data_IF_163160446760
#
_entry.id   IF_163160446760
#
_cell.length_a   1.000
_cell.length_b   1.000
_cell.length_c   1.000
_cell.angle_alpha   90.00
_cell.angle_beta   90.00
_cell.angle_gamma   90.00
#
_symmetry.space_group_name_H-M   'P 1'
#
loop_
_entity.id
_entity.type
_entity.pdbx_description
1 polymer ?
#
# COMPACT_ATOMS: atom_id res chain seq x y z
N UNK A 1 -15.22 -25.28 -3.88
CA UNK A 1 -15.57 -25.27 -2.61
C UNK A 1 -16.03 -23.91 -2.12
N UNK A 2 -17.28 -24.50 -1.59
CA UNK A 2 -18.92 -23.78 -2.11
C UNK A 2 -19.13 -23.20 -0.42
N UNK A 3 -18.14 -23.81 0.40
CA UNK A 3 -18.79 -23.25 1.86
C UNK A 3 -18.08 -21.65 1.87
N UNK A 4 -18.71 -20.90 2.69
CA UNK A 4 -18.11 -19.59 3.18
C UNK A 4 -17.48 -18.32 1.64
N UNK A 5 -17.81 -18.25 0.71
CA UNK A 5 -17.40 -17.92 -0.77
C UNK A 5 -17.26 -16.26 -0.34
N UNK A 6 -18.64 -16.01 0.18
CA UNK A 6 -18.81 -14.62 0.42
C UNK A 6 -18.05 -13.99 1.14
N UNK A 7 -17.98 -14.42 2.56
CA UNK A 7 -16.90 -14.87 3.81
C UNK A 7 -15.49 -14.66 3.04
N UNK A 8 -14.77 -15.47 2.27
CA UNK A 8 -13.86 -15.11 1.52
C UNK A 8 -13.64 -13.85 1.12
N UNK A 9 -14.18 -13.47 0.31
CA UNK A 9 -14.16 -12.22 -1.01
C UNK A 9 -13.91 -11.72 -0.12
N UNK A 10 -15.05 -11.20 1.29
CA UNK A 10 -14.91 -10.23 1.98
C UNK A 10 -13.49 -9.87 2.86
N UNK A 11 -12.91 -10.75 3.11
CA UNK A 11 -11.26 -11.01 3.65
C UNK A 11 -10.45 -10.42 2.41
N UNK A 12 -10.36 -10.78 1.55
CA UNK A 12 -10.16 -10.64 0.30
C UNK A 12 -10.12 -8.89 -0.13
N UNK A 13 -11.22 -8.72 -0.24
CA UNK A 13 -11.48 -7.25 -0.29
C UNK A 13 -11.00 -5.94 0.72
N UNK A 14 -11.22 -6.46 2.32
CA UNK A 14 -10.12 -6.22 3.65
C UNK A 14 -8.57 -6.26 2.98
N UNK A 15 -8.15 -7.02 2.87
CA UNK A 15 -6.73 -7.36 2.57
C UNK A 15 -6.08 -6.15 1.10
N UNK A 16 -6.78 -6.18 0.47
CA UNK A 16 -6.48 -5.16 -0.98
C UNK A 16 -7.05 -3.80 -0.70
N UNK A 17 -8.23 -3.61 0.54
CA UNK A 17 -8.17 -2.01 0.62
C UNK A 17 -6.96 -1.80 1.65
N UNK A 18 -6.02 -2.59 2.12
CA UNK A 18 -5.08 -2.01 3.48
C UNK A 18 -3.96 -1.91 1.99
N UNK A 19 -3.69 -2.08 0.67
CA UNK A 19 -2.72 -2.75 0.08
C UNK A 19 -1.85 -4.27 0.29
N UNK A 20 -2.14 -5.20 0.68
CA UNK A 20 -1.81 -6.10 1.09
C UNK A 20 -2.00 -7.52 0.38
N UNK A 21 -1.13 -7.80 -0.57
CA UNK A 21 -1.26 -9.12 -1.25
C UNK A 21 -2.04 -10.03 -0.43
N UNK A 22 -3.11 -10.77 -1.03
CA UNK A 22 -4.21 -12.13 -0.57
C UNK A 22 -3.59 -13.10 -1.39
N UNK A 23 -2.89 -14.30 -0.25
CA UNK A 23 -2.86 -15.75 -1.11
C UNK A 23 -3.92 -16.30 -0.13
N UNK A 24 -4.77 -16.78 -1.11
CA UNK A 24 -5.78 -17.79 -1.23
C UNK A 24 -5.10 -19.19 -2.57
N UNK A 25 -6.36 -20.12 -1.87
CA UNK A 25 -6.16 -21.22 -2.74
C UNK A 25 -7.09 -21.10 -4.26
N UNK A 26 -7.87 -20.36 -4.38
CA UNK A 26 -9.57 -20.07 -5.36
C UNK A 26 -8.25 -19.06 -6.43
N UNK A 27 -6.83 -18.45 -6.26
CA UNK A 27 -5.98 -18.05 -6.80
C UNK A 27 -5.33 -18.73 -7.40
N UNK A 28 -4.88 -19.59 -6.93
CA UNK A 28 -3.60 -20.50 -7.77
C UNK A 28 -4.23 -21.14 -8.71
N UNK A 29 -3.69 -21.06 -9.81
CA UNK A 29 -3.63 -21.43 -11.24
C UNK A 29 -3.51 -22.92 -11.30
N UNK A 30 -4.32 -23.65 -12.00
CA UNK A 30 -3.87 -25.03 -12.15
C UNK A 30 -2.20 -25.81 -12.77
N UNK A 31 -1.48 -26.14 -12.07
CA UNK A 31 -0.23 -26.14 -12.85
C UNK A 31 -0.19 -27.80 -12.48
N UNK A 32 -0.97 -28.68 -12.76
CA UNK A 32 -0.90 -30.49 -13.16
C UNK A 32 -0.70 -31.10 -11.82
N UNK A 33 0.00 -30.29 -11.07
CA UNK A 33 0.49 -30.86 -9.68
C UNK A 33 -0.50 -31.16 -8.51
N UNK A 34 -0.42 -31.51 -7.48
CA UNK A 34 -1.13 -31.97 -5.98
C UNK A 34 -1.28 -30.91 -5.60
N UNK A 35 -2.41 -30.01 -5.34
CA UNK A 35 -2.84 -28.65 -4.54
C UNK A 35 -2.13 -28.40 -3.39
N UNK A 36 -1.93 -29.43 -2.51
CA UNK A 36 -1.22 -29.20 -1.25
C UNK A 36 0.43 -29.04 -1.65
N UNK A 37 0.93 -29.39 -2.87
CA UNK A 37 2.56 -29.04 -3.03
C UNK A 37 2.80 -27.39 -3.77
N UNK A 38 1.67 -26.88 -3.92
CA UNK A 38 1.72 -25.09 -4.00
C UNK A 38 1.00 -24.62 -2.72
N UNK A 39 0.19 -25.10 -2.28
CA UNK A 39 -0.28 -23.83 -1.15
C UNK A 39 1.24 -24.17 -0.01
N UNK A 40 1.61 -25.08 0.41
CA UNK A 40 2.40 -25.22 1.40
C UNK A 40 3.62 -24.19 1.13
N UNK A 41 4.36 -24.15 0.24
CA UNK A 41 5.71 -23.27 -0.07
C UNK A 41 4.39 -21.50 -0.01
N UNK A 42 3.58 -21.35 -0.39
CA UNK A 42 3.07 -19.83 -0.24
C UNK A 42 2.41 -19.51 1.32
N UNK A 43 2.17 -20.78 1.97
CA UNK A 43 2.03 -20.41 3.54
C UNK A 43 2.83 -20.06 4.32
N UNK A 44 4.39 -20.84 3.71
CA UNK A 44 5.70 -20.36 4.48
C UNK A 44 5.76 -19.06 3.75
N UNK A 45 5.63 -18.62 2.76
CA UNK A 45 6.30 -16.98 2.72
C UNK A 45 5.21 -16.16 2.97
N UNK A 46 4.20 -16.40 3.77
CA UNK A 46 3.22 -15.69 4.32
C UNK A 46 3.44 -14.82 5.54
N UNK A 47 3.22 -13.91 5.48
CA UNK A 47 3.35 -13.24 6.89
C UNK A 47 2.54 -13.44 8.24
N UNK A 48 1.21 -13.63 7.80
CA UNK A 48 0.43 -13.62 8.74
C UNK A 48 -0.72 -14.48 8.14
N UNK A 49 -1.36 -15.48 8.89
CA UNK A 49 -2.17 -16.25 8.72
C UNK A 49 -4.11 -15.82 8.97
N UNK A 50 -4.84 -15.96 8.33
CA UNK A 50 -6.63 -15.38 8.58
C UNK A 50 -7.14 -17.08 8.70
N UNK A 51 -7.86 -17.31 9.56
CA UNK A 51 -8.46 -18.53 9.93
C UNK A 51 -9.83 -17.69 10.03
N UNK A 52 -10.72 -18.25 9.12
CA UNK A 52 -12.03 -17.96 9.16
C UNK A 52 -13.03 -19.62 9.34
N UNK A 53 -13.19 -20.00 9.93
CA UNK A 53 -13.89 -20.96 10.13
C UNK A 53 -15.38 -20.66 10.53
N UNK A 54 -16.45 -21.60 9.68
CA UNK A 54 -17.37 -21.40 9.87
C UNK A 54 -18.58 -22.57 10.60
N UNK A 55 -19.78 -22.98 9.96
CA UNK A 55 -20.61 -23.98 10.48
C UNK A 55 -20.18 -25.64 10.56
N UNK A 56 -19.25 -25.90 9.71
CA UNK A 56 -18.55 -27.34 9.40
C UNK A 56 -16.87 -27.00 9.98
N UNK A 57 -16.52 -28.11 10.37
CA UNK A 57 -15.25 -28.52 10.71
C UNK A 57 -14.57 -28.38 9.43
N UNK A 58 -14.88 -29.08 8.25
CA UNK A 58 -14.56 -29.08 6.57
C UNK A 58 -13.68 -30.27 6.38
N UNK A 59 -13.36 -30.41 5.39
CA UNK A 59 -13.02 -31.88 4.64
C UNK A 59 -11.84 -32.32 5.04
N UNK A 60 -12.00 -33.51 5.20
CA UNK A 60 -10.96 -34.36 6.18
C UNK A 60 -10.46 -35.62 4.62
N UNK A 61 -8.90 -34.89 4.43
CA UNK A 61 -8.74 -35.68 3.12
C UNK A 61 -8.59 -37.26 3.58
N UNK A 62 -8.75 -38.24 2.43
CA UNK A 62 -9.35 -39.07 2.17
C UNK A 62 -7.61 -40.02 1.89
N UNK A 63 -7.00 -39.64 0.99
CA UNK A 63 -5.78 -39.58 0.54
C UNK A 63 -4.89 -38.35 0.60
N UNK A 64 -3.73 -38.68 0.12
CA UNK A 64 -2.23 -37.66 0.08
C UNK A 64 -1.80 -36.76 1.59
N UNK A 65 -1.73 -35.49 1.62
CA UNK A 65 -1.26 -35.58 2.53
C UNK A 65 -2.25 -35.03 3.67
N UNK A 66 -2.11 -35.28 5.20
CA UNK A 66 -2.52 -35.58 5.88
C UNK A 66 -4.40 -36.58 6.26
N UNK A 67 -4.15 -37.55 4.93
CA UNK A 67 -5.20 -38.49 4.50
C UNK A 67 -5.18 -39.37 6.16
N UNK A 68 -4.23 -39.74 6.91
CA UNK A 68 -3.96 -40.45 8.52
C UNK A 68 -4.14 -39.68 9.65
N UNK A 69 -4.47 -38.51 9.51
CA UNK A 69 -4.27 -37.52 10.53
C UNK A 69 -5.43 -37.19 11.30
N UNK A 70 -6.44 -37.53 10.18
CA UNK A 70 -7.95 -37.08 10.94
C UNK A 70 -8.10 -35.59 10.73
N UNK A 71 -7.80 -34.87 10.25
CA UNK A 71 -7.62 -33.40 10.75
C UNK A 71 -8.22 -32.72 8.95
N UNK A 72 -9.02 -31.31 9.28
CA UNK A 72 -9.68 -31.07 7.59
C UNK A 72 -8.08 -30.25 7.26
N UNK A 73 -8.67 -29.74 5.75
CA UNK A 73 -7.68 -29.21 5.14
C UNK A 73 -7.03 -28.16 5.62
N UNK A 74 -7.72 -26.82 6.25
CA UNK A 74 -7.96 -26.21 7.24
C UNK A 74 -6.77 -25.63 8.52
N UNK A 75 -7.32 -27.06 8.97
CA UNK A 75 -6.23 -27.70 9.91
C UNK A 75 -5.09 -27.92 9.69
N UNK A 76 -4.61 -28.77 8.95
CA UNK A 76 -3.36 -28.74 8.17
C UNK A 76 -2.75 -27.86 8.05
N UNK A 77 -3.56 -26.32 7.40
CA UNK A 77 -3.00 -25.02 7.19
C UNK A 77 -2.28 -24.61 8.30
N UNK A 78 -3.82 -24.57 9.02
CA UNK A 78 -3.07 -24.01 10.56
C UNK A 78 -1.99 -24.72 11.39
N UNK A 79 -2.00 -25.93 11.23
CA UNK A 79 -0.74 -26.98 12.16
C UNK A 79 0.89 -26.09 11.65
N UNK A 80 0.85 -26.05 10.47
CA UNK A 80 2.27 -25.72 9.22
C UNK A 80 2.11 -24.04 9.97
N UNK A 81 1.09 -22.95 9.73
CA UNK A 81 1.46 -21.69 10.13
C UNK A 81 1.78 -21.35 11.90
N UNK A 82 1.15 -22.51 12.66
CA UNK A 82 2.37 -22.29 13.85
C UNK A 82 3.26 -23.19 13.75
N UNK A 83 3.69 -24.03 13.35
CA UNK A 83 5.31 -24.78 13.38
C UNK A 83 5.72 -23.49 12.64
N UNK A 84 5.29 -22.52 11.47
CA UNK A 84 6.32 -21.69 11.50
C UNK A 84 6.52 -20.62 12.42
N UNK A 85 5.54 -20.30 13.05
CA UNK A 85 5.83 -19.39 14.01
C UNK A 85 4.52 -17.78 13.40
N UNK A 86 4.31 -18.59 12.29
CA UNK A 86 2.98 -16.98 11.72
C UNK A 86 2.02 -16.68 12.33
N UNK A 87 1.59 -15.54 12.56
CA UNK A 87 0.50 -14.93 13.57
C UNK A 87 -0.97 -15.47 12.68
N UNK A 88 -1.31 -15.79 13.26
CA UNK A 88 -2.99 -16.66 13.15
C UNK A 88 -3.61 -15.44 13.78
N UNK A 89 -4.69 -15.27 13.27
CA UNK A 89 -6.09 -14.02 13.11
C UNK A 89 -7.18 -14.90 12.87
N UNK A 90 -7.57 -16.08 13.76
CA UNK A 90 -9.19 -16.14 14.01
C UNK A 90 -10.33 -15.64 13.79
N UNK A 91 -11.17 -15.80 12.94
CA UNK A 91 -12.57 -15.47 12.89
C UNK A 91 -13.19 -16.08 12.75
N UNK A 92 -14.12 -16.71 13.82
CA UNK A 92 -15.43 -17.99 13.66
C UNK A 92 -16.49 -17.62 13.60
N UNK A 93 -17.29 -18.16 12.90
CA UNK A 93 -18.69 -17.93 12.52
C UNK A 93 -19.77 -18.39 13.87
N UNK A 94 -20.45 -17.27 14.20
CA UNK A 94 -21.77 -17.35 15.56
C UNK A 94 -22.85 -18.80 15.02
N UNK A 95 -22.41 -19.08 15.35
CA UNK A 95 -23.42 -20.65 15.51
C UNK A 95 -24.94 -20.09 15.62
N UNK A 96 -26.09 -20.61 15.32
CA UNK A 96 -27.54 -20.21 15.22
C UNK A 96 -27.71 -20.94 16.59
N UNK A 97 -29.18 -20.62 17.27
CA UNK A 97 -29.84 -21.48 17.94
C UNK A 97 -29.83 -22.92 17.85
N UNK A 98 -29.48 -23.69 18.12
CA UNK A 98 -30.30 -24.89 17.39
C UNK A 98 -28.86 -25.62 15.99
N UNK A 99 -27.91 -25.11 16.21
CA UNK A 99 -26.79 -25.67 15.23
C UNK A 99 -26.23 -27.05 15.89
N UNK A 100 -25.99 -27.67 14.64
CA UNK A 100 -25.18 -28.97 15.42
C UNK A 100 -24.29 -28.95 16.19
N UNK A 101 -24.29 -29.46 17.28
CA UNK A 101 -23.43 -29.81 17.88
C UNK A 101 -23.16 -31.49 18.53
N UNK A 102 -24.14 -32.37 17.56
CA UNK A 102 -24.04 -34.19 18.09
C UNK A 102 -23.17 -34.34 17.06
N UNK A 103 -23.29 -33.84 15.50
CA UNK A 103 -22.58 -34.57 14.48
C UNK A 103 -20.95 -35.15 14.77
N UNK A 104 -19.96 -35.91 14.63
CA UNK A 104 -18.87 -35.93 14.37
C UNK A 104 -17.88 -34.74 13.77
N UNK A 105 -18.61 -34.05 12.83
CA UNK A 105 -18.09 -33.10 12.31
C UNK A 105 -18.46 -31.52 13.29
N UNK A 106 -19.04 -31.19 14.17
CA UNK A 106 -19.62 -30.26 14.64
C UNK A 106 -18.66 -31.00 16.37
N UNK A 107 -18.77 -31.86 16.76
CA UNK A 107 -17.32 -32.44 17.70
C UNK A 107 -15.82 -31.90 17.41
N UNK A 108 -15.49 -32.41 15.86
CA UNK A 108 -13.93 -31.54 15.72
C UNK A 108 -14.24 -30.16 15.35
N UNK A 109 -15.12 -29.41 14.99
CA UNK A 109 -15.26 -28.27 14.81
C UNK A 109 -15.08 -27.26 15.84
N UNK A 110 -15.66 -27.96 17.56
CA UNK A 110 -15.61 -27.19 18.83
C UNK A 110 -14.62 -27.65 19.08
N UNK A 111 -14.17 -29.19 18.98
CA UNK A 111 -12.97 -29.24 19.46
C UNK A 111 -11.60 -28.26 19.06
N UNK A 112 -11.90 -27.70 17.92
CA UNK A 112 -10.78 -27.13 16.82
C UNK A 112 -11.14 -25.78 17.28
N UNK A 113 -11.87 -25.37 17.34
CA UNK A 113 -12.46 -24.00 18.02
C UNK A 113 -11.49 -23.92 19.61
N UNK A 114 -11.93 -24.79 20.12
CA UNK A 114 -11.17 -24.82 21.53
C UNK A 114 -9.65 -24.86 21.74
N UNK A 115 -9.37 -25.75 20.95
CA UNK A 115 -7.91 -25.84 20.96
C UNK A 115 -6.92 -24.65 19.74
N UNK A 116 -7.78 -23.39 19.44
CA UNK A 116 -7.24 -22.46 19.08
C UNK A 116 -7.37 -21.48 20.57
N UNK A 117 -8.17 -21.47 21.11
CA UNK A 117 -8.89 -20.75 22.50
C UNK A 117 -7.88 -21.23 23.30
N UNK A 118 -7.01 -22.48 23.63
CA UNK A 118 -5.96 -22.55 24.68
C UNK A 118 -4.77 -22.24 24.22
N UNK A 119 -4.46 -21.87 23.10
CA UNK A 119 -3.40 -20.78 22.38
C UNK A 119 -2.69 -19.83 23.40
N UNK A 120 -1.12 -19.90 24.54
CA UNK A 120 -1.05 -18.93 24.79
C UNK A 120 -0.93 -17.65 24.65
N UNK A 121 -0.44 -17.29 22.72
CA UNK A 121 -0.53 -16.42 22.15
C UNK A 121 -1.67 -15.88 21.44
N UNK A 122 -2.74 -16.62 21.73
CA UNK A 122 -3.98 -16.31 20.99
C UNK A 122 -5.22 -15.23 21.61
N UNK A 123 -4.21 -13.99 21.85
CA UNK A 123 -4.63 -12.80 22.05
C UNK A 123 -5.95 -12.28 21.03
N UNK A 124 -5.80 -12.40 19.70
CA UNK A 124 -6.60 -11.92 19.09
C UNK A 124 -8.01 -13.39 18.56
N UNK A 125 -9.09 -12.37 18.46
CA UNK A 125 -10.34 -13.60 18.48
C UNK A 125 -11.74 -13.18 18.48
N UNK A 126 -12.14 -13.03 16.96
CA UNK A 126 -13.23 -12.52 16.76
C UNK A 126 -14.63 -13.58 16.32
N UNK A 127 -15.74 -13.38 16.65
CA UNK A 127 -16.47 -13.84 16.10
C UNK A 127 -17.73 -12.95 15.09
N UNK A 128 -18.08 -13.47 13.67
CA UNK A 128 -18.84 -12.82 13.32
C UNK A 128 -20.03 -13.60 12.55
N UNK A 129 -20.88 -12.41 12.32
CA UNK A 129 -22.39 -12.96 11.50
C UNK A 129 -22.35 -12.63 10.19
N UNK A 130 -22.29 -11.99 9.71
CA UNK A 130 -22.01 -11.72 8.24
C UNK A 130 -21.17 -11.50 7.49
N UNK A 131 -21.09 -11.72 6.45
CA UNK A 131 -19.59 -11.40 5.30
C UNK A 131 -19.13 -9.98 6.02
N UNK A 132 -20.12 -8.80 5.86
CA UNK A 132 -19.64 -7.33 5.73
C UNK A 132 -19.07 -7.47 7.20
N UNK A 133 -19.53 -7.88 8.52
CA UNK A 133 -19.08 -7.89 9.94
C UNK A 133 -17.41 -8.70 9.83
N UNK A 134 -17.65 -9.59 9.08
CA UNK A 134 -15.87 -10.26 9.06
C UNK A 134 -14.74 -9.34 8.48
N UNK A 135 -15.21 -8.69 7.09
CA UNK A 135 -14.67 -7.63 6.32
C UNK A 135 -14.03 -6.63 7.01
N UNK A 136 -15.00 -5.86 8.40
CA UNK A 136 -14.75 -4.80 8.86
C UNK A 136 -13.68 -5.49 10.33
N UNK A 137 -14.46 -6.59 10.80
CA UNK A 137 -13.15 -6.98 11.94
C UNK A 137 -11.86 -7.36 11.20
N UNK A 138 -11.64 -8.15 10.30
CA UNK A 138 -10.22 -8.01 9.40
C UNK A 138 -9.87 -7.03 9.21
N UNK A 139 -9.99 -5.80 8.68
CA UNK A 139 -9.74 -4.65 8.39
C UNK A 139 -9.09 -4.02 9.50
N UNK A 140 -9.84 -4.18 10.47
CA UNK A 140 -9.30 -3.59 11.85
C UNK A 140 -8.61 -4.52 12.76
N UNK A 141 -7.95 -5.63 12.59
CA UNK A 141 -7.11 -6.64 12.59
C UNK A 141 -5.64 -6.52 11.90
N UNK A 142 -6.15 -6.18 10.49
CA UNK A 142 -4.74 -5.85 9.87
C UNK A 142 -4.12 -4.35 10.24
N UNK A 143 -4.94 -3.66 10.67
CA UNK A 143 -4.65 -2.35 11.23
C UNK A 143 -4.01 -2.54 12.55
N UNK A 144 -4.30 -3.20 13.16
CA UNK A 144 -3.50 -3.54 14.98
C UNK A 144 -2.06 -4.15 14.08
N UNK A 145 -2.16 -4.83 13.06
CA UNK A 145 -0.57 -5.35 12.43
C UNK A 145 0.13 -3.98 12.37
N UNK A 146 -0.34 -3.08 11.55
CA UNK A 146 0.61 -1.94 11.61
C UNK A 146 0.92 -0.73 12.11
N UNK A 147 -0.14 -0.92 13.91
CA UNK A 147 0.42 0.18 15.02
C UNK A 147 0.40 -0.92 16.00
N UNK A 148 -0.17 -2.07 16.65
CA UNK A 148 -0.02 -2.61 17.50
C UNK A 148 1.24 -3.43 17.62
N UNK A 149 1.80 -3.17 19.00
CA UNK A 149 2.81 -3.93 19.43
C UNK A 149 3.35 -4.71 19.00
N UNK A 150 2.31 -6.04 19.76
CA UNK A 150 1.98 -7.19 19.82
C UNK A 150 2.35 -8.16 18.43
N UNK A 151 1.45 -7.93 17.29
CA UNK A 151 1.27 -8.17 16.20
C UNK A 151 2.46 -7.91 15.38
N UNK A 152 2.66 -6.23 15.29
CA UNK A 152 3.88 -6.03 14.71
C UNK A 152 5.44 -6.58 15.27
N UNK A 153 5.42 -7.03 16.52
CA UNK A 153 6.62 -7.67 16.72
C UNK A 153 7.01 -9.34 16.00
N UNK A 154 5.82 -9.64 16.20
CA UNK A 154 5.34 -10.81 15.68
C UNK A 154 5.90 -11.05 14.19
N UNK A 155 5.06 -10.12 13.61
CA UNK A 155 5.60 -9.72 11.94
C UNK A 155 6.83 -9.33 11.70
N UNK A 156 7.82 -8.66 12.52
CA UNK A 156 9.06 -7.89 12.43
C UNK A 156 9.65 -9.48 12.63
N UNK A 157 9.75 -10.40 13.42
CA UNK A 157 10.31 -11.21 13.91
C UNK A 157 10.31 -12.16 13.04
N UNK A 158 8.94 -12.60 12.33
CA UNK A 158 9.03 -13.63 11.23
C UNK A 158 9.86 -12.78 10.11
N UNK A 159 9.65 -11.40 10.06
CA UNK A 159 10.50 -10.98 8.64
C UNK A 159 12.23 -11.26 8.86
N UNK A 160 12.38 -11.41 9.91
CA UNK A 160 13.91 -11.27 10.46
C UNK A 160 14.36 -13.21 10.15
N UNK A 161 13.47 -13.77 9.94
CA UNK A 161 13.61 -14.76 9.79
C UNK A 161 13.64 -15.71 8.53
N UNK A 162 13.01 -15.19 7.71
CA UNK A 162 12.55 -15.29 6.41
C UNK A 162 13.13 -14.55 5.43
N UNK A 163 13.38 -13.29 5.84
CA UNK A 163 14.69 -12.43 5.33
C UNK A 163 15.81 -13.10 4.14
N UNK A 164 15.22 -13.59 2.93
CA UNK A 164 16.42 -13.77 2.14
C UNK A 164 17.52 -12.19 1.82
N UNK A 165 18.63 -12.43 2.18
CA UNK A 165 19.83 -11.02 1.81
C UNK A 165 19.02 -10.61 0.98
N UNK A 166 19.25 -9.22 1.74
CA UNK A 166 18.22 -7.96 0.51
C UNK A 166 19.53 -8.22 -0.49
N UNK A 167 18.71 -7.94 -1.59
CA UNK A 167 19.48 -7.90 -3.50
C UNK A 167 20.52 -6.65 -2.98
N UNK A 168 21.72 -7.18 -2.80
CA UNK A 168 22.86 -6.16 -2.43
C UNK A 168 22.93 -5.52 -3.99
N UNK A 169 22.42 -5.89 -4.92
CA UNK A 169 22.84 -5.15 -5.92
C UNK A 169 21.36 -5.30 -6.73
N UNK A 170 20.47 -4.37 -7.00
CA UNK A 170 19.53 -4.39 -7.76
C UNK A 170 20.51 -4.56 -9.23
N UNK A 171 21.18 -5.39 -9.86
CA UNK A 171 21.87 -6.03 -10.78
C UNK A 171 21.22 -5.21 -12.45
N UNK A 172 21.28 -3.96 -11.95
CA UNK A 172 21.24 -3.23 -13.18
C UNK A 172 21.72 -3.47 -14.42
N UNK A 173 21.33 -4.75 -15.45
CA UNK A 173 21.56 -4.69 -16.71
C UNK A 173 21.36 -3.95 -17.35
N UNK A 174 20.80 -2.75 -17.45
CA UNK A 174 20.83 -1.63 -18.48
C UNK A 174 20.28 -0.24 -17.43
N UNK A 175 20.73 0.84 -17.28
CA UNK A 175 20.44 1.77 -16.69
C UNK A 175 19.22 2.57 -17.13
N UNK A 176 18.20 3.04 -16.23
CA UNK A 176 16.73 3.49 -17.04
C UNK A 176 17.30 4.61 -17.93
N UNK A 177 16.15 4.92 -18.96
CA UNK A 177 16.68 6.38 -19.78
C UNK A 177 16.71 7.48 -18.71
N UNK A 178 18.00 8.04 -19.56
CA UNK A 178 18.41 9.34 -19.09
C UNK A 178 17.74 10.27 -19.59
N UNK A 179 17.24 11.45 -18.76
CA UNK A 179 16.50 12.43 -19.43
C UNK A 179 17.12 13.65 -20.49
N UNK A 180 16.42 13.98 -22.04
CA UNK A 180 16.59 13.94 -22.65
C UNK A 180 17.72 15.23 -23.01
N UNK A 181 18.67 15.06 -23.40
CA UNK A 181 19.60 16.59 -23.54
C UNK A 181 19.31 17.38 -24.75
N UNK A 182 18.43 17.17 -24.84
CA UNK A 182 18.16 17.95 -26.30
C UNK A 182 17.61 19.43 -25.74
N UNK A 183 17.52 20.57 -26.18
CA UNK A 183 17.30 21.65 -25.65
C UNK A 183 15.62 22.00 -25.96
N UNK A 184 15.39 21.10 -27.45
CA UNK A 184 14.12 21.88 -27.88
C UNK A 184 12.95 21.07 -27.00
N UNK A 185 13.30 20.48 -26.52
CA UNK A 185 12.31 19.32 -25.59
C UNK A 185 11.99 20.07 -23.89
N UNK A 186 10.98 20.34 -23.49
CA UNK A 186 10.88 20.17 -22.18
C UNK A 186 11.56 19.48 -21.12
N UNK A 187 12.08 19.82 -20.57
CA UNK A 187 13.03 18.82 -19.42
C UNK A 187 11.86 18.32 -18.69
N UNK A 188 11.87 16.52 -18.38
CA UNK A 188 11.06 15.97 -17.32
C UNK A 188 11.15 16.63 -15.57
N UNK A 189 9.73 16.09 -15.47
CA UNK A 189 9.96 16.56 -13.93
C UNK A 189 8.72 15.21 -13.60
N UNK A 190 9.85 14.61 -12.44
CA UNK A 190 8.51 13.07 -11.97
C UNK A 190 7.43 13.95 -10.95
N UNK A 191 5.71 13.68 -10.77
CA UNK A 191 4.97 13.61 -10.05
C UNK A 191 4.73 12.52 -9.48
N UNK A 192 5.34 12.46 -8.34
CA UNK A 192 5.11 10.78 -7.42
C UNK A 192 3.69 10.61 -6.57
N UNK A 193 2.96 9.87 -6.61
CA UNK A 193 2.37 9.64 -5.16
C UNK A 193 2.31 8.61 -4.72
N UNK A 194 1.11 8.10 -3.58
CA UNK A 194 1.68 7.07 -2.39
C UNK A 194 2.21 6.31 -3.41
N UNK A 195 1.23 5.52 -4.39
CA UNK A 195 1.12 4.39 -5.26
C UNK A 195 2.58 3.91 -5.57
N UNK A 196 3.51 4.40 -5.79
CA UNK A 196 4.77 4.24 -5.99
C UNK A 196 5.63 3.16 -4.72
N UNK A 197 5.28 4.15 -3.19
CA UNK A 197 6.10 3.33 -1.91
C UNK A 197 5.08 2.78 -1.14
N UNK A 198 3.81 2.46 -2.17
CA UNK A 198 3.01 1.08 -1.87
C UNK A 198 3.46 -0.69 -1.89
N UNK A 199 4.75 -0.45 -2.98
CA UNK A 199 4.93 -1.96 -3.55
C UNK A 199 6.34 -2.01 -2.75
N UNK A 200 6.79 -0.93 -1.97
CA UNK A 200 7.53 -0.89 -0.60
C UNK A 200 7.29 -1.68 0.64
N UNK A 201 5.98 -1.76 0.74
CA UNK A 201 5.17 -2.20 2.01
C UNK A 201 4.82 -0.89 2.85
N UNK A 202 4.61 0.56 2.16
CA UNK A 202 4.44 2.14 2.69
C UNK A 202 2.60 1.62 3.25
N UNK A 203 2.23 2.18 4.41
CA UNK A 203 0.71 2.31 4.13
C UNK A 203 0.02 2.55 3.16
N UNK A 204 -1.38 2.31 2.77
CA UNK A 204 -2.07 3.30 1.70
C UNK A 204 -2.61 4.34 2.58
N UNK A 205 -3.46 5.23 1.73
CA UNK A 205 -4.04 6.71 2.80
C UNK A 205 -4.77 5.76 2.92
N UNK A 206 -5.91 5.14 2.78
CA UNK A 206 -7.26 4.02 2.90
C UNK A 206 -6.38 3.84 4.74
N UNK A 207 -5.45 2.90 4.67
CA UNK A 207 -4.81 2.53 5.88
C UNK A 207 -4.62 3.69 7.30
N UNK A 208 -4.67 5.06 6.51
CA UNK A 208 -3.46 5.54 7.84
C UNK A 208 -5.27 6.60 8.02
N UNK A 209 -6.21 6.31 6.94
CA UNK A 209 -7.73 6.56 7.51
C UNK A 209 -8.50 5.92 8.40
N UNK A 210 -7.91 4.74 8.22
CA UNK A 210 -8.39 3.85 9.44
C UNK A 210 -7.87 3.67 10.23
N UNK A 211 -6.57 3.98 10.71
CA UNK A 211 -5.96 4.12 11.99
C UNK A 211 -6.43 5.45 12.81
N UNK A 212 -7.07 6.48 12.12
CA UNK A 212 -7.34 7.80 12.33
C UNK A 212 -8.88 7.51 13.11
N UNK A 213 -9.47 6.84 12.32
CA UNK A 213 -11.03 6.39 12.40
C UNK A 213 -10.96 5.34 13.65
N UNK A 214 -10.08 4.99 14.18
CA UNK A 214 -10.13 3.85 14.74
C UNK A 214 -10.01 4.52 16.27
N UNK A 215 -8.85 5.26 16.22
CA UNK A 215 -8.39 6.16 17.08
C UNK A 215 -9.75 6.90 17.83
N UNK A 216 -10.55 7.66 16.75
CA UNK A 216 -11.71 8.70 16.89
C UNK A 216 -13.00 7.62 17.47
N UNK A 217 -12.36 6.11 17.48
CA UNK A 217 -14.05 5.16 17.87
C UNK A 217 -14.79 5.38 16.30
N UNK A 218 -14.56 5.73 15.20
CA UNK A 218 -15.08 5.48 14.11
C UNK A 218 -15.29 3.98 13.48
N UNK A 219 -16.42 3.54 12.83
CA UNK A 219 -16.12 1.85 12.30
C UNK A 219 -15.51 2.34 10.94
N UNK A 220 -15.01 1.29 9.95
CA UNK A 220 -15.19 1.60 8.42
C UNK A 220 -15.42 2.19 7.68
N UNK A 221 -17.05 1.92 7.99
CA UNK A 221 -18.13 2.66 7.23
C UNK A 221 -18.55 3.92 7.57
N UNK A 222 -18.24 4.57 8.73
CA UNK A 222 -18.46 5.78 9.28
C UNK A 222 -17.00 7.00 8.61
N UNK A 223 -15.75 6.09 8.80
CA UNK A 223 -14.58 6.43 8.50
C UNK A 223 -14.30 6.93 6.73
N UNK A 224 -15.10 6.18 6.30
CA UNK A 224 -15.08 5.91 4.64
C UNK A 224 -15.54 7.06 4.20
N UNK A 225 -16.60 7.81 4.57
CA UNK A 225 -17.45 8.74 4.17
C UNK A 225 -16.65 9.98 4.45
N UNK A 226 -15.35 10.43 5.29
CA UNK A 226 -14.61 11.42 5.15
C UNK A 226 -13.60 11.26 4.68
N UNK A 227 -13.21 12.44 3.82
CA UNK A 227 -11.31 12.70 3.87
C UNK A 227 -10.86 12.36 4.68
N UNK A 228 -9.73 11.88 4.32
CA UNK A 228 -8.21 11.90 4.94
C UNK A 228 -7.78 13.58 6.09
N UNK A 229 -7.97 14.48 5.46
CA UNK A 229 -7.77 15.78 5.81
C UNK A 229 -8.91 16.06 7.23
N UNK A 230 -10.73 15.86 7.21
CA UNK A 230 -11.26 15.72 7.97
C UNK A 230 -11.21 15.07 9.14
N UNK A 231 -10.95 13.50 8.82
CA UNK A 231 -10.35 12.73 10.01
C UNK A 231 -9.06 13.40 10.78
N UNK A 232 -8.26 13.80 10.28
CA UNK A 232 -7.20 14.95 11.03
C UNK A 232 -7.74 16.01 11.59
N UNK A 233 -8.55 16.80 11.15
CA UNK A 233 -8.97 18.08 11.65
C UNK A 233 -9.77 18.13 13.25
N UNK A 234 -10.42 16.80 12.87
CA UNK A 234 -10.77 15.93 14.13
C UNK A 234 -10.21 15.49 15.30
N UNK A 235 -8.97 14.42 14.56
CA UNK A 235 -8.50 14.02 15.27
C UNK A 235 -7.58 14.64 16.34
N UNK A 236 -7.28 15.95 15.71
CA UNK A 236 -5.99 17.02 16.26
C UNK A 236 -6.91 17.98 17.66
N UNK A 237 -8.19 18.12 16.80
CA UNK A 237 -9.12 18.71 18.13
C UNK A 237 -9.48 17.79 19.25
N UNK A 238 -9.70 16.23 18.72
CA UNK A 238 -9.88 15.45 20.02
C UNK A 238 -8.75 14.63 20.76
N UNK A 239 -7.44 14.22 19.99
CA UNK A 239 -6.57 13.80 20.71
C UNK A 239 -5.46 14.52 20.73
N UNK A 240 -5.48 15.61 20.34
CA UNK A 240 -3.95 16.71 19.77
C UNK A 240 -3.57 16.56 19.07
N UNK A 241 -2.84 17.54 18.45
CA UNK A 241 -1.85 17.43 17.47
C UNK A 241 -0.48 16.47 17.95
N UNK A 242 -0.32 16.75 18.63
CA UNK A 242 1.33 15.37 18.80
C UNK A 242 0.94 14.29 18.74
N UNK A 243 -0.52 13.80 19.43
CA UNK A 243 -0.86 12.54 19.23
C UNK A 243 -1.51 11.74 17.59
N UNK A 244 -2.09 13.15 17.40
CA UNK A 244 -2.07 12.63 15.75
C UNK A 244 -0.68 12.22 14.97
N UNK A 245 0.16 13.56 14.87
CA UNK A 245 1.83 13.33 14.79
C UNK A 245 2.17 11.63 14.82
N UNK A 246 2.50 11.67 16.49
CA UNK A 246 2.44 10.39 16.76
C UNK A 246 1.97 9.03 16.17
N UNK A 247 1.01 8.83 15.57
CA UNK A 247 -0.16 7.80 14.90
C UNK A 247 0.47 7.58 13.49
N UNK A 248 0.26 9.46 12.56
CA UNK A 248 1.39 9.20 11.40
C UNK A 248 2.95 8.46 11.22
N UNK A 249 3.29 8.48 12.57
CA UNK A 249 4.87 7.98 12.72
C UNK A 249 5.15 7.07 12.73
N UNK A 250 4.25 6.20 13.93
CA UNK A 250 3.98 4.69 14.33
C UNK A 250 3.58 3.95 12.81
N UNK A 251 2.91 4.39 11.65
CA UNK A 251 2.32 4.25 10.74
C UNK A 251 3.29 3.93 9.69
N UNK A 252 4.10 5.50 9.41
CA UNK A 252 4.82 5.35 8.32
C UNK A 252 6.55 4.69 8.77
N UNK A 253 6.56 4.11 10.01
CA UNK A 253 7.62 3.04 9.91
C UNK A 253 6.90 1.89 10.46
N UNK A 254 6.34 1.24 9.35
CA UNK A 254 5.83 0.12 8.96
C UNK A 254 7.37 -1.36 9.81
N UNK A 255 6.78 -2.25 9.75
CA UNK A 255 7.23 -3.60 10.42
C UNK A 255 8.50 -3.99 9.85
N UNK A 256 8.42 -3.94 8.13
CA UNK A 256 9.30 -4.02 7.32
C UNK A 256 10.27 -3.50 6.92
N UNK A 257 11.51 -4.22 6.89
CA UNK A 257 12.43 -3.00 6.72
C UNK A 257 11.87 -2.85 5.28
N UNK A 258 12.09 -1.35 4.84
CA UNK A 258 11.52 -0.42 3.86
C UNK A 258 13.33 -0.33 2.89
N UNK A 259 12.84 -0.47 2.19
CA UNK A 259 13.94 -0.46 1.09
C UNK A 259 13.04 0.65 0.12
N UNK A 260 14.04 1.66 -0.85
CA UNK A 260 13.24 2.31 -1.77
C UNK A 260 13.53 1.01 -3.40
N UNK A 261 12.06 1.18 -3.77
CA UNK A 261 11.45 0.09 -4.87
C UNK A 261 11.91 0.29 -6.01
N UNK A 262 12.41 -0.60 -7.04
CA UNK A 262 13.31 -0.54 -8.49
C UNK A 262 12.93 0.80 -9.14
N UNK A 263 11.13 1.30 -8.71
CA UNK A 263 10.74 2.50 -9.20
C UNK A 263 11.63 4.10 -8.49
N UNK A 264 11.50 3.71 -7.55
CA UNK A 264 12.58 4.92 -6.64
C UNK A 264 13.84 4.97 -7.62
N UNK A 265 14.39 4.34 -7.64
CA UNK A 265 15.64 3.92 -8.42
C UNK A 265 16.40 4.55 -9.39
N UNK A 266 15.24 4.05 -10.16
CA UNK A 266 14.50 4.69 -11.77
C UNK A 266 14.47 6.04 -11.25
N UNK A 267 13.72 6.69 -10.44
CA UNK A 267 13.57 7.94 -11.09
C UNK A 267 14.53 8.53 -10.35
N UNK A 268 15.25 8.20 -9.19
CA UNK A 268 15.97 9.71 -9.02
C UNK A 268 17.18 9.60 -9.74
N UNK A 269 17.86 8.51 -10.88
CA UNK A 269 18.02 8.62 -11.62
C UNK A 269 18.14 9.36 -12.92
N UNK A 270 16.50 9.42 -13.47
CA UNK A 270 16.09 10.09 -14.47
C UNK A 270 15.59 11.17 -14.32
N UNK A 271 15.03 11.23 -12.78
CA UNK A 271 14.73 13.25 -13.30
C UNK A 271 15.45 13.87 -11.75
N UNK A 272 16.33 15.17 -12.24
CA UNK A 272 16.77 16.06 -11.91
C UNK A 272 15.90 16.90 -11.07
N UNK A 273 14.50 16.87 -11.06
CA UNK A 273 13.42 17.12 -9.96
C UNK A 273 11.98 16.07 -9.80
N UNK A 274 12.05 16.12 -8.91
CA UNK A 274 10.95 15.09 -8.17
C UNK A 274 9.94 16.30 -7.95
N UNK A 275 8.64 15.90 -7.84
CA UNK A 275 7.40 16.46 -6.75
C UNK A 275 6.79 15.30 -6.53
N UNK A 276 6.79 15.37 -5.17
CA UNK A 276 5.81 14.40 -4.67
C UNK A 276 5.07 14.70 -3.33
N UNK A 277 3.70 13.74 -3.12
CA UNK A 277 2.76 14.35 -2.33
C UNK A 277 2.95 12.77 -0.92
N UNK A 278 4.38 12.38 -1.14
CA UNK A 278 4.50 10.83 -0.50
C UNK A 278 5.26 11.94 1.33
N UNK A 279 4.82 11.23 1.97
CA UNK A 279 5.58 11.48 3.80
C UNK A 279 6.71 10.42 3.75
N UNK A 280 7.33 9.47 3.10
CA UNK A 280 8.30 8.39 2.97
C UNK A 280 9.54 9.42 2.86
N UNK A 281 10.33 8.52 2.91
CA UNK A 281 11.98 8.73 2.24
C UNK A 281 12.48 8.12 1.39
N UNK A 282 11.60 7.61 0.91
CA UNK A 282 12.13 6.75 -0.46
C UNK A 282 12.93 6.79 -1.55
N UNK A 283 13.04 8.07 -2.08
CA UNK A 283 13.75 8.70 -3.16
C UNK A 283 14.85 9.34 -2.46
N UNK A 284 15.07 9.65 -1.02
CA UNK A 284 15.91 10.30 -0.58
C UNK A 284 16.91 9.12 0.13
N UNK A 285 16.50 7.82 0.41
CA UNK A 285 17.06 6.74 0.39
C UNK A 285 17.41 6.26 -0.78
N UNK A 286 16.84 6.70 -1.82
CA UNK A 286 17.61 5.77 -3.52
C UNK A 286 19.01 6.38 -3.66
N UNK A 287 18.62 8.22 -3.00
CA UNK A 287 19.71 9.04 -3.72
C UNK A 287 20.78 8.44 -2.73
N UNK A 288 20.98 8.21 -1.47
CA UNK A 288 21.41 8.08 -0.48
C UNK A 288 22.49 6.35 -1.31
N UNK A 289 21.46 5.45 -1.69
CA UNK A 289 22.26 4.08 -1.99
C UNK A 289 22.77 4.12 -3.31
N UNK A 290 22.19 5.38 -3.89
CA UNK A 290 23.27 5.60 -5.18
C UNK A 290 24.33 6.48 -5.32
N UNK A 291 24.61 7.30 -4.00
CA UNK A 291 25.80 7.99 -3.72
C UNK A 291 25.08 9.73 -4.87
N UNK A 292 23.99 9.84 -4.89
CA UNK A 292 23.66 10.92 -6.00
C UNK A 292 22.84 12.05 -4.76
N UNK A 293 23.98 13.62 -5.18
CA UNK A 293 23.58 14.43 -5.03
C UNK A 293 21.80 14.67 -4.55
N UNK A 294 21.30 15.09 -3.52
CA UNK A 294 19.77 15.81 -3.39
C UNK A 294 19.60 16.65 -2.27
N UNK A 295 18.55 17.27 -2.67
CA UNK A 295 18.29 18.53 -2.01
C UNK A 295 16.48 17.79 -1.35
N UNK A 296 16.40 18.43 -0.33
CA UNK A 296 14.61 18.04 -0.05
C UNK A 296 14.24 19.75 0.50
N UNK A 297 13.21 20.10 -0.57
CA UNK A 297 11.94 21.24 -0.12
C UNK A 297 11.24 20.66 0.66
N UNK A 298 10.21 21.50 1.42
CA UNK A 298 9.34 21.40 1.99
C UNK A 298 8.65 22.25 2.02
N UNK A 299 6.86 22.59 2.27
CA UNK A 299 6.64 23.85 2.36
C UNK A 299 6.98 24.79 3.81
N UNK A 300 7.61 25.70 4.08
CA UNK A 300 8.28 26.35 5.25
C UNK A 300 9.67 26.79 5.03
N UNK A 301 10.06 25.64 3.89
CA UNK A 301 11.73 26.00 4.03
C UNK A 301 11.90 27.15 3.18
N UNK A 302 12.85 28.08 3.46
CA UNK A 302 13.87 29.27 2.66
C UNK A 302 13.95 28.49 1.16
N UNK A 303 13.51 28.70 0.08
CA UNK A 303 14.24 27.45 -1.06
C UNK A 303 14.93 28.81 -1.86
N UNK A 304 16.34 28.73 -1.69
CA UNK A 304 17.41 29.32 -2.36
C UNK A 304 17.88 28.62 -3.46
N UNK A 305 18.24 29.18 -4.69
CA UNK A 305 18.48 28.68 -5.91
C UNK A 305 19.97 27.74 -5.51
N UNK A 306 20.44 26.77 -5.84
CA UNK A 306 21.08 25.58 -5.23
C UNK A 306 22.08 25.47 -6.61
N UNK A 307 23.36 25.57 -5.81
CA UNK A 307 24.46 25.99 -7.38
C UNK A 307 24.80 24.73 -8.01
N UNK A 308 24.35 22.90 -7.25
CA UNK A 308 24.62 22.11 -7.77
C UNK A 308 24.05 21.39 -8.53
N UNK A 309 24.14 20.12 -9.28
CA UNK A 309 23.49 19.53 -10.02
C UNK A 309 22.97 18.46 -9.53
N UNK A 310 22.54 19.00 -8.16
CA UNK A 310 21.65 18.03 -7.64
C UNK A 310 20.51 17.61 -7.71
N UNK A 311 19.91 16.58 -7.31
CA UNK A 311 17.93 16.00 -7.62
C UNK A 311 17.56 16.96 -6.73
N UNK A 312 16.75 17.44 -6.77
CA UNK A 312 15.73 18.47 -5.94
C UNK A 312 14.41 17.60 -6.12
N UNK A 313 13.80 17.40 -4.07
CA UNK A 313 13.04 16.52 -4.28
C UNK A 313 12.00 17.66 -3.72
N UNK A 314 10.71 18.08 -4.00
CA UNK A 314 9.38 19.18 -3.53
C UNK A 314 9.00 17.73 -2.87
N UNK A 315 8.52 17.81 -1.47
CA UNK A 315 7.55 17.08 -0.67
C UNK A 315 6.47 18.31 -0.06
N UNK A 316 5.38 18.20 -1.29
CA UNK A 316 4.57 18.99 -1.02
C UNK A 316 3.71 19.25 0.13
N UNK A 317 3.69 17.97 0.40
CA UNK A 317 2.74 17.42 1.73
C UNK A 317 3.71 17.31 3.20
N UNK A 318 4.71 17.84 2.94
CA UNK A 318 6.14 17.71 3.84
C UNK A 318 6.29 16.44 4.40
N UNK A 319 6.90 15.88 5.35
CA UNK A 319 8.01 14.81 5.48
C UNK A 319 8.15 14.52 6.60
N UNK A 320 8.10 12.84 7.11
CA UNK A 320 8.42 12.53 8.26
C UNK A 320 9.02 12.35 8.95
N UNK A 321 10.35 12.88 8.12
CA UNK A 321 11.94 13.80 8.84
C UNK A 321 11.37 14.61 9.96
N UNK A 322 10.35 15.37 9.53
CA UNK A 322 10.71 16.92 9.41
C UNK A 322 8.59 17.00 9.93
N UNK A 323 8.75 15.80 10.83
CA UNK A 323 6.85 16.25 11.31
C UNK A 323 5.60 17.80 11.29
N UNK A 324 6.93 18.69 11.79
CA UNK A 324 6.55 19.72 12.05
C UNK A 324 5.40 20.49 10.53
N UNK A 325 6.07 19.72 9.16
CA UNK A 325 6.04 20.16 7.94
C UNK A 325 4.76 19.43 7.33
N UNK A 326 4.52 18.27 7.34
CA UNK A 326 3.37 17.24 7.97
C UNK A 326 1.81 18.51 7.20
N UNK A 327 1.55 17.96 6.18
CA UNK A 327 0.29 18.21 5.56
C UNK A 327 -0.56 17.39 6.07
N UNK A 328 -1.61 17.55 7.02
CA UNK A 328 -2.43 16.34 7.22
C UNK A 328 -4.32 16.89 8.08
N UNK A 329 -4.15 18.32 8.48
CA UNK A 329 -5.52 19.18 8.36
C UNK A 329 -5.58 19.94 7.55
N UNK A 330 -6.97 20.40 7.21
CA UNK A 330 -6.90 21.99 6.24
C UNK A 330 -6.12 22.84 6.86
N UNK A 331 -6.17 23.47 8.06
CA UNK A 331 -5.51 24.22 8.90
C UNK A 331 -3.39 23.75 8.20
N UNK A 332 -3.06 22.61 8.27
CA UNK A 332 -1.76 22.22 7.60
C UNK A 332 -1.42 22.89 6.24
N UNK A 333 -2.67 22.45 5.69
CA UNK A 333 -2.74 22.69 3.79
C UNK A 333 -2.74 24.45 3.57
N UNK A 334 -3.42 25.19 4.52
CA UNK A 334 -3.82 26.57 4.73
C UNK A 334 -2.15 27.45 4.52
N UNK A 335 -1.60 26.88 5.87
CA UNK A 335 -0.08 26.65 6.04
C UNK A 335 0.57 26.47 5.46
N UNK A 336 0.84 25.39 4.84
CA UNK A 336 1.43 25.23 3.44
C UNK A 336 1.45 25.99 2.10
N UNK A 337 -0.21 26.48 1.92
CA UNK A 337 -0.20 27.27 0.87
C UNK A 337 0.22 28.64 0.82
N UNK A 338 0.43 28.93 2.53
CA UNK A 338 0.69 30.69 2.51
C UNK A 338 2.37 30.71 2.00
N UNK A 339 2.93 29.95 1.96
CA UNK A 339 4.37 29.90 1.37
C UNK A 339 4.65 30.24 0.08
N UNK A 340 4.43 31.47 0.11
CA UNK A 340 4.29 31.98 -1.70
C UNK A 340 5.89 31.81 -2.04
N UNK A 341 7.22 31.32 -1.10
CA UNK A 341 8.56 31.47 -2.22
C UNK A 341 8.75 29.79 -2.44
N UNK A 342 7.52 28.79 -1.80
CA UNK A 342 7.89 27.44 -2.04
C UNK A 342 7.13 27.63 -3.12
N UNK A 343 5.78 27.75 -3.34
CA UNK A 343 4.70 27.40 -4.39
C UNK A 343 5.34 28.33 -5.95
N UNK A 344 5.86 29.47 -5.33
CA UNK A 344 6.43 30.36 -6.38
C UNK A 344 7.40 28.96 -7.62
N UNK A 345 7.82 28.48 -7.08
CA UNK A 345 9.22 27.48 -7.54
C UNK A 345 8.71 26.34 -7.86
N UNK A 346 7.86 25.55 -7.24
CA UNK A 346 6.58 24.28 -7.75
C UNK A 346 5.80 24.61 -9.07
N UNK A 347 5.51 26.10 -9.10
CA UNK A 347 4.74 26.02 -10.11
C UNK A 347 5.84 26.71 -10.99
N UNK A 348 6.57 27.24 -11.05
CA UNK A 348 7.69 27.54 -12.07
C UNK A 348 8.37 25.89 -12.87
N UNK A 349 8.49 25.15 -11.96
CA UNK A 349 8.94 23.82 -12.72
C UNK A 349 8.14 23.02 -13.14
N UNK A 350 6.53 23.46 -12.70
CA UNK A 350 5.09 23.40 -13.85
C UNK A 350 4.58 23.60 -15.04
N UNK A 351 5.46 25.08 -15.10
CA UNK A 351 5.16 26.27 -16.15
C UNK A 351 6.72 25.67 -17.11
N UNK A 352 7.54 25.21 -16.91
CA UNK A 352 8.77 24.97 -17.82
C UNK A 352 9.19 23.83 -17.96
N UNK A 353 8.67 22.80 -17.69
CA UNK A 353 8.51 20.80 -17.79
C UNK A 353 7.34 20.10 -18.11
N UNK A 354 7.88 19.23 -18.82
CA UNK A 354 6.98 18.20 -19.25
C UNK A 354 6.75 17.33 -17.29
N UNK A 355 5.18 17.26 -17.23
CA UNK A 355 5.56 16.27 -15.52
C UNK A 355 5.05 14.88 -16.39
N UNK A 356 5.70 13.97 -16.07
CA UNK A 356 5.48 12.67 -15.86
C UNK A 356 5.08 12.08 -14.52
N UNK A 357 3.56 11.91 -14.47
CA UNK A 357 2.37 11.44 -13.24
C UNK A 357 2.48 10.22 -13.10
N UNK A 358 3.37 9.58 -11.83
CA UNK A 358 2.94 7.80 -11.49
C UNK A 358 2.79 7.87 -10.24
N UNK A 359 2.30 7.01 -10.06
CA UNK A 359 1.54 6.19 -8.48
C UNK A 359 0.66 7.51 -7.79
N UNK A 360 0.41 8.49 -8.49
CA UNK A 360 -0.78 9.58 -8.00
C UNK A 360 -2.01 9.95 -8.37
N UNK A 361 -3.02 9.10 -7.76
CA UNK A 361 -4.78 9.18 -8.06
C UNK A 361 -4.61 10.27 -8.62
N UNK A 362 -4.54 11.53 -8.37
CA UNK A 362 -4.84 13.09 -8.80
C UNK A 362 -6.39 13.09 -8.76
N UNK A 363 -6.68 12.34 -7.82
CA UNK A 363 -8.00 13.01 -7.36
C UNK A 363 -8.32 13.63 -6.32
N UNK A 364 -7.60 14.32 -5.59
CA UNK A 364 -7.79 15.27 -4.50
C UNK A 364 -7.84 16.79 -5.21
N UNK A 365 -8.65 17.83 -4.95
CA UNK A 365 -8.53 18.90 -5.02
C UNK A 365 -7.20 20.04 -4.85
N UNK A 366 -6.14 19.32 -4.10
CA UNK A 366 -5.15 20.14 -4.08
C UNK A 366 -4.14 20.21 -5.39
N UNK A 367 -3.78 18.40 -5.45
CA UNK A 367 -3.29 18.04 -6.50
C UNK A 367 -3.76 18.76 -8.37
N UNK A 368 -5.25 18.51 -8.45
CA UNK A 368 -6.07 19.17 -9.62
C UNK A 368 -5.95 20.32 -9.48
N UNK A 369 -5.76 21.34 -8.31
CA UNK A 369 -5.84 22.70 -8.77
C UNK A 369 -4.10 22.86 -8.92
N UNK A 370 -3.27 22.42 -8.03
CA UNK A 370 -1.49 22.46 -8.98
C UNK A 370 -1.34 22.33 -10.27
N UNK A 371 -1.77 21.11 -10.41
CA UNK A 371 -1.81 20.73 -11.84
C UNK A 371 -2.36 21.87 -13.17
N UNK A 372 -3.42 21.94 -12.26
CA UNK A 372 -4.16 22.87 -13.10
C UNK A 372 -3.34 24.21 -13.60
N UNK A 373 -2.35 24.68 -13.00
CA UNK A 373 -0.88 26.26 -13.21
C UNK A 373 -0.19 25.52 -13.41
N UNK A 374 0.06 24.36 -14.44
CA UNK A 374 1.18 23.92 -15.27
C UNK A 374 0.85 24.33 -16.49
N UNK A 375 2.20 24.94 -17.47
CA UNK A 375 1.73 24.98 -19.13
C UNK A 375 1.14 24.35 -19.68
N UNK A 376 -0.04 23.87 -20.21
CA UNK A 376 -1.09 23.40 -20.78
C UNK A 376 -0.66 23.03 -22.46
N UNK A 377 0.50 23.94 -22.61
CA UNK A 377 0.75 23.94 -24.29
C UNK A 377 2.18 22.49 -23.92
N UNK A 378 2.58 22.38 -23.00
CA UNK A 378 3.11 21.18 -22.99
C UNK A 378 2.04 19.82 -22.88
N UNK A 379 2.27 18.81 -23.63
CA UNK A 379 1.63 17.68 -23.12
C UNK A 379 2.09 16.72 -22.16
N UNK A 380 1.83 16.59 -20.75
CA UNK A 380 2.10 15.40 -19.95
C UNK A 380 1.57 14.25 -19.77
N UNK A 381 2.26 13.34 -19.13
CA UNK A 381 2.37 12.17 -19.05
C UNK A 381 1.82 11.72 -17.72
N UNK A 382 0.64 10.65 -18.01
CA UNK A 382 0.18 9.75 -16.36
C UNK A 382 -0.32 8.88 -16.76
N UNK A 383 1.02 8.07 -15.68
CA UNK A 383 1.10 6.37 -15.93
C UNK A 383 0.08 5.64 -14.52
N UNK A 384 -0.69 4.78 -14.60
CA UNK A 384 -1.37 3.79 -14.19
C UNK A 384 -1.24 2.39 -14.40
N UNK A 385 -1.64 1.14 -13.59
CA UNK A 385 -1.71 0.08 -14.22
C UNK A 385 -3.13 -0.04 -14.97
N UNK A 386 -4.31 0.75 -14.51
CA UNK A 386 -5.44 0.52 -15.36
C UNK A 386 -6.01 2.21 -14.84
N UNK A 387 -6.52 2.65 -16.58
CA UNK A 387 -6.86 4.27 -16.36
C UNK A 387 -8.46 4.11 -16.59
N UNK A 388 -9.04 4.35 -15.55
CA UNK A 388 -10.93 4.42 -15.70
C UNK A 388 -10.93 5.44 -16.56
N UNK A 389 -12.02 4.91 -17.89
CA UNK A 389 -12.27 5.59 -19.21
C UNK A 389 -12.95 6.71 -18.94
N UNK A 390 -14.06 6.63 -17.44
CA UNK A 390 -14.04 8.57 -17.38
C UNK A 390 -13.24 9.34 -16.53
N UNK A 391 -11.83 8.69 -15.49
CA UNK A 391 -11.12 9.42 -15.05
C UNK A 391 -10.24 10.08 -16.46
N UNK A 392 -10.01 9.35 -17.60
CA UNK A 392 -9.45 9.64 -18.78
C UNK A 392 -10.02 10.58 -19.81
N UNK A 393 -11.48 11.01 -19.50
CA UNK A 393 -11.78 12.34 -20.07
C UNK A 393 -12.13 13.25 -18.93
N UNK A 394 -12.48 13.02 -18.06
CA UNK A 394 -12.53 14.03 -16.75
C UNK A 394 -11.50 15.04 -16.57
N UNK A 395 -10.06 13.73 -16.50
CA UNK A 395 -9.05 14.23 -15.72
C UNK A 395 -7.83 14.78 -16.48
N UNK A 396 -7.86 13.42 -17.72
CA UNK A 396 -6.65 13.90 -18.40
C UNK A 396 -6.65 14.66 -19.47
N UNK A 397 -7.87 14.85 -19.88
CA UNK A 397 -8.06 15.85 -21.35
C UNK A 397 -7.98 17.35 -20.57
N UNK A 398 -8.41 17.38 -19.80
CA UNK A 398 -8.61 18.70 -18.72
C UNK A 398 -7.36 19.15 -18.45
N UNK A 399 -6.21 18.11 -18.37
CA UNK A 399 -5.16 18.55 -17.82
C UNK A 399 -4.11 18.32 -18.78
N UNK A 400 -4.27 18.27 -20.30
CA UNK A 400 -3.21 18.02 -21.34
C UNK A 400 -2.62 16.87 -20.80
N UNK A 401 -3.16 15.89 -20.29
CA UNK A 401 -1.95 14.30 -19.93
C UNK A 401 -2.15 13.12 -21.05
N UNK A 402 -1.47 12.45 -21.52
CA UNK A 402 -1.07 11.14 -22.30
C UNK A 402 -1.52 10.11 -21.36
N UNK A 403 -2.36 9.27 -20.76
CA UNK A 403 -2.61 7.92 -20.05
C UNK A 403 -2.08 7.15 -21.00
N UNK A 404 -1.17 6.31 -20.04
CA UNK A 404 -0.48 4.92 -20.43
C UNK A 404 -0.69 4.07 -19.49
N UNK A 405 -1.53 2.71 -19.50
CA UNK A 405 -1.53 1.77 -18.85
C UNK A 405 -0.21 0.85 -19.10
N UNK A 406 0.29 1.16 -17.54
CA UNK A 406 1.48 0.28 -17.21
C UNK A 406 1.99 0.60 -16.02
N UNK A 407 2.65 -0.16 -15.21
CA UNK A 407 3.31 -0.37 -13.72
C UNK A 407 4.31 0.64 -13.91
N UNK A 408 4.49 1.45 -12.60
CA UNK A 408 5.59 2.33 -12.69
C UNK A 408 7.11 2.07 -12.87
N UNK A 409 7.40 0.55 -12.17
CA UNK A 409 8.36 -0.09 -12.44
C UNK A 409 8.48 -0.27 -14.01
N UNK A 410 8.30 -0.99 -14.98
CA UNK A 410 7.81 -0.94 -16.42
C UNK A 410 8.53 0.32 -17.03
N UNK A 411 7.45 1.33 -16.85
CA UNK A 411 7.33 2.45 -17.48
C UNK A 411 8.90 3.07 -17.24
N UNK A 412 9.14 3.42 -15.74
CA UNK A 412 10.57 3.74 -15.97
C UNK A 412 11.60 3.25 -16.35
N UNK A 413 11.93 1.78 -16.21
CA UNK A 413 12.97 1.58 -16.84
C UNK A 413 12.61 0.93 -18.60
N UNK A 414 11.69 1.10 -19.13
CA UNK A 414 11.21 1.16 -20.22
C UNK A 414 11.93 2.19 -21.41
N UNK A 415 13.03 1.51 -22.13
CA UNK A 415 13.35 2.80 -22.91
C UNK A 415 12.58 3.08 -24.11
N UNK A 416 12.21 4.50 -23.91
CA UNK A 416 10.98 5.35 -24.71
C UNK A 416 11.79 5.79 -26.12
N UNK A 417 11.86 4.99 -26.97
CA UNK A 417 11.86 4.60 -28.42
C UNK A 417 10.69 6.25 -28.67
N UNK A 418 11.73 7.11 -28.67
CA UNK A 418 11.05 8.76 -29.41
C UNK A 418 10.61 7.99 -30.81
N UNK A 419 9.42 7.53 -31.03
CA UNK A 419 8.38 7.29 -32.14
C UNK A 419 7.93 8.50 -32.60
N UNK A 420 8.26 9.28 -33.34
CA UNK A 420 7.60 10.29 -34.18
C UNK A 420 6.49 9.83 -35.05
N UNK A 421 5.26 10.94 -35.01
CA UNK A 421 4.04 10.45 -35.44
C UNK A 421 4.35 9.46 -37.15
N UNK A 422 3.65 8.67 -36.83
CA UNK A 422 2.50 8.03 -37.80
C UNK A 422 1.25 7.90 -38.22
N UNK A 423 0.93 8.87 -38.33
CA UNK A 423 -0.41 8.92 -38.86
C UNK A 423 -0.55 7.95 -39.80
N UNK A 424 -1.96 6.81 -39.05
CA UNK A 424 -2.34 6.16 -40.07
C UNK A 424 -3.71 6.40 -40.14
N UNK A 425 -4.23 6.97 -41.27
CA UNK A 425 -5.19 7.24 -42.06
C UNK A 425 -6.05 5.42 -41.96
N UNK A 426 -7.12 5.34 -41.11
CA UNK A 426 -8.24 4.60 -42.03
C UNK A 426 -9.61 4.40 -41.34
#
# INVERSE_FOLDING_TARGET
MDDLANEREAVVEAINSLNFEPVNAEGILPNGGKSWDVLEPEIRTSLICILIQGERYGWIPQEGYGADQGKSVTHLEIDIARHEGIPILPFFKKLKYGADSTSADALLRDKFRKEIADWKDGVFRSEFNLASDLKDKVFRSLLDVLTGTYLRTAVETRVSKTATAPPTNYAIETPPPKPSTDVSTPPEVLFAGAGLSLSAGYPSANALAGVIGQALGLDPDQTSHHTLAQLFDVAETTLGRTRSISIVNELLNPPLPIEPTPAHVAAVQRFPVILTTNYDRLFELACDMLDITYIVRTPGDDVKDDATRAVTIFKIDGSIDRPETLVLSPADADRARNDASFWAKVENVLKTSRPIVIGHSMRDANSVNLMSKRNLEIKGVYVAPVIDPIDGRLLLDKLNLSGIESSASEYLWKKHTSTGHKTGDW
#
